data_IF_282333067367
#
_entry.id   IF_282333067367
#
_cell.length_a   1.000
_cell.length_b   1.000
_cell.length_c   1.000
_cell.angle_alpha   90.00
_cell.angle_beta   90.00
_cell.angle_gamma   90.00
#
_symmetry.space_group_name_H-M   'P 1'
#
loop_
_entity.id
_entity.type
_entity.pdbx_description
1 polymer ?
#
# COMPACT_ATOMS: atom_id res chain seq x y z
N UNK A 1 -71.15 22.89 -43.16
CA UNK A 1 -70.70 21.97 -42.78
C UNK A 1 -68.93 21.65 -42.98
N UNK A 2 -68.33 21.20 -42.19
CA UNK A 2 -67.10 20.37 -42.38
C UNK A 2 -65.71 21.43 -41.83
N UNK A 3 -64.85 21.15 -40.94
CA UNK A 3 -63.96 20.94 -40.44
C UNK A 3 -63.33 21.19 -39.00
N UNK A 4 -63.23 20.01 -39.23
CA UNK A 4 -62.38 19.55 -36.98
C UNK A 4 -62.41 18.22 -37.45
N UNK A 5 -61.14 17.12 -37.93
CA UNK A 5 -61.18 16.01 -37.48
C UNK A 5 -59.66 15.44 -37.69
N UNK A 6 -58.85 16.56 -37.91
CA UNK A 6 -57.11 16.13 -37.71
C UNK A 6 -56.31 16.43 -36.86
N UNK A 7 -56.58 15.99 -35.24
CA UNK A 7 -55.72 16.07 -34.60
C UNK A 7 -55.83 15.18 -33.25
N UNK A 8 -56.06 14.26 -33.45
CA UNK A 8 -56.53 12.85 -32.28
C UNK A 8 -55.80 11.79 -32.19
N UNK A 9 -54.49 11.61 -33.01
CA UNK A 9 -54.01 10.04 -32.75
C UNK A 9 -52.11 10.01 -32.79
N UNK A 10 -51.84 10.67 -31.72
CA UNK A 10 -50.31 10.24 -31.34
C UNK A 10 -50.07 10.90 -29.91
N UNK A 11 -51.08 10.06 -29.14
CA UNK A 11 -50.42 9.98 -27.60
C UNK A 11 -50.54 8.75 -27.35
N UNK A 12 -50.25 8.08 -27.84
CA UNK A 12 -49.87 6.00 -27.25
C UNK A 12 -48.60 6.81 -25.89
N UNK A 13 -49.06 6.51 -24.79
CA UNK A 13 -48.50 6.73 -23.62
C UNK A 13 -47.56 5.27 -23.93
N UNK A 14 -46.51 5.04 -24.72
CA UNK A 14 -45.43 4.03 -24.38
C UNK A 14 -44.95 3.94 -23.04
N UNK A 15 -45.91 3.15 -22.22
CA UNK A 15 -44.90 3.57 -20.75
C UNK A 15 -43.77 2.13 -20.79
N UNK A 16 -42.73 2.40 -20.69
CA UNK A 16 -42.14 0.85 -21.00
C UNK A 16 -42.80 -0.27 -20.25
N UNK A 17 -42.51 -1.26 -20.36
CA UNK A 17 -43.60 -2.65 -19.95
C UNK A 17 -42.26 -2.43 -18.46
N UNK A 18 -43.25 -2.64 -17.35
CA UNK A 18 -42.44 -2.67 -16.63
C UNK A 18 -41.91 -4.34 -15.95
N UNK A 19 -40.19 -3.75 -15.65
CA UNK A 19 -39.68 -5.11 -15.70
C UNK A 19 -40.07 -6.10 -14.05
N UNK A 20 -40.50 -7.20 -14.71
CA UNK A 20 -40.79 -7.98 -13.32
C UNK A 20 -39.94 -8.06 -12.63
N UNK A 21 -40.67 -7.68 -11.23
CA UNK A 21 -39.26 -7.89 -10.06
C UNK A 21 -38.25 -8.96 -10.28
N UNK A 22 -38.40 -10.34 -10.68
CA UNK A 22 -37.55 -11.37 -10.69
C UNK A 22 -36.45 -10.94 -11.78
N UNK A 23 -36.69 -10.64 -12.74
CA UNK A 23 -35.92 -9.63 -13.76
C UNK A 23 -34.86 -8.71 -13.71
N UNK A 24 -35.70 -8.02 -12.83
CA UNK A 24 -34.97 -7.01 -11.90
C UNK A 24 -33.82 -7.22 -10.70
N UNK A 25 -34.34 -8.60 -10.23
CA UNK A 25 -33.34 -8.80 -9.21
C UNK A 25 -32.12 -10.28 -9.83
N UNK A 26 -32.54 -10.69 -11.07
CA UNK A 26 -31.58 -11.27 -11.87
C UNK A 26 -30.67 -10.55 -12.23
N UNK A 27 -31.01 -9.50 -12.93
CA UNK A 27 -29.72 -8.86 -13.58
C UNK A 27 -29.03 -7.79 -12.20
N UNK A 28 -29.63 -7.73 -11.16
CA UNK A 28 -28.78 -7.13 -9.75
C UNK A 28 -27.82 -7.87 -9.86
N UNK A 29 -28.22 -9.27 -9.19
CA UNK A 29 -27.44 -10.30 -8.71
C UNK A 29 -26.27 -10.77 -9.98
N UNK A 30 -26.50 -10.36 -11.18
CA UNK A 30 -25.59 -10.99 -12.68
C UNK A 30 -24.39 -9.54 -12.15
N UNK A 31 -25.06 -8.72 -12.26
CA UNK A 31 -24.01 -7.47 -11.96
C UNK A 31 -23.45 -7.02 -10.80
N UNK A 32 -23.84 -7.64 -9.70
CA UNK A 32 -22.88 -7.67 -8.39
C UNK A 32 -21.83 -8.96 -8.53
N UNK A 33 -22.08 -9.58 -9.28
CA UNK A 33 -20.93 -10.77 -9.57
C UNK A 33 -20.09 -10.44 -10.35
N UNK A 34 -20.56 -9.72 -11.48
CA UNK A 34 -19.48 -8.89 -12.55
C UNK A 34 -18.95 -8.09 -12.09
N UNK A 35 -19.12 -7.27 -10.78
CA UNK A 35 -18.40 -6.33 -10.68
C UNK A 35 -17.13 -7.21 -9.34
N UNK A 36 -18.08 -7.90 -8.66
CA UNK A 36 -17.08 -8.46 -7.58
C UNK A 36 -15.86 -9.21 -8.14
N UNK A 37 -15.79 -9.87 -9.34
CA UNK A 37 -14.95 -10.47 -9.89
C UNK A 37 -13.92 -9.75 -11.01
N UNK A 38 -14.78 -8.67 -11.40
CA UNK A 38 -13.51 -7.53 -11.73
C UNK A 38 -12.70 -6.83 -10.68
N UNK A 39 -13.50 -6.81 -9.42
CA UNK A 39 -12.71 -6.37 -8.44
C UNK A 39 -11.76 -6.63 -8.13
N UNK A 40 -11.47 -8.49 -7.82
CA UNK A 40 -10.88 -9.58 -7.49
C UNK A 40 -9.55 -9.47 -9.07
N UNK A 41 -10.09 -9.81 -9.75
CA UNK A 41 -9.05 -9.75 -11.09
C UNK A 41 -7.97 -8.60 -11.27
N UNK A 42 -8.40 -7.58 -10.90
CA UNK A 42 -8.08 -5.91 -10.58
C UNK A 42 -6.82 -6.35 -9.63
N UNK A 43 -7.45 -6.48 -8.26
CA UNK A 43 -6.40 -6.98 -7.21
C UNK A 43 -5.50 -7.68 -7.47
N UNK A 44 -5.99 -8.89 -8.11
CA UNK A 44 -4.79 -9.82 -8.41
C UNK A 44 -3.35 -9.27 -8.83
N UNK A 45 -3.80 -8.24 -9.94
CA UNK A 45 -2.57 -7.75 -10.90
C UNK A 45 -2.04 -6.98 -9.82
N UNK A 46 -2.37 -6.39 -9.31
CA UNK A 46 -1.87 -5.01 -8.11
C UNK A 46 -0.74 -5.63 -6.86
N UNK A 47 -0.65 -7.24 -7.06
CA UNK A 47 -0.21 -7.96 -5.75
C UNK A 47 1.74 -8.12 -5.52
N UNK A 48 2.10 -7.77 -4.96
CA UNK A 48 3.50 -8.20 -4.76
C UNK A 48 3.41 -9.73 -5.78
N UNK A 49 4.95 -10.10 -6.35
CA UNK A 49 4.98 -11.40 -6.60
C UNK A 49 6.12 -12.32 -5.67
N UNK A 50 6.13 -13.26 -5.42
CA UNK A 50 6.84 -14.35 -5.13
C UNK A 50 8.25 -13.83 -4.91
N UNK A 51 8.78 -13.59 -6.21
CA UNK A 51 10.02 -12.70 -6.76
C UNK A 51 10.43 -11.29 -5.73
N UNK A 52 9.63 -10.57 -5.61
CA UNK A 52 9.16 -9.16 -5.17
C UNK A 52 9.68 -9.36 -3.58
N UNK A 53 8.69 -10.40 -3.34
CA UNK A 53 8.62 -10.60 -1.36
C UNK A 53 10.35 -11.13 -1.22
N UNK A 54 10.67 -12.20 -1.74
CA UNK A 54 12.33 -12.87 -1.54
C UNK A 54 13.28 -11.51 -1.84
N UNK A 55 13.00 -10.58 -2.57
CA UNK A 55 14.08 -9.87 -2.89
C UNK A 55 14.60 -8.98 -1.39
N UNK A 56 13.03 -8.46 -1.13
CA UNK A 56 12.49 -7.46 0.26
C UNK A 56 13.07 -8.12 1.19
N UNK A 57 12.86 -9.49 1.85
CA UNK A 57 13.13 -10.33 2.67
C UNK A 57 14.74 -10.68 2.59
N UNK A 58 15.50 -10.67 1.64
CA UNK A 58 17.19 -10.89 1.00
C UNK A 58 17.82 -9.51 1.72
N UNK A 59 16.73 -8.22 1.39
CA UNK A 59 17.42 -6.55 1.43
C UNK A 59 17.44 -6.56 3.18
N UNK A 60 16.14 -7.38 3.55
CA UNK A 60 16.27 -6.89 5.07
C UNK A 60 16.88 -7.59 6.14
N UNK A 61 17.30 -8.83 5.81
CA UNK A 61 18.68 -9.44 6.11
C UNK A 61 19.59 -9.47 5.85
N UNK A 62 19.87 -8.79 4.85
CA UNK A 62 21.15 -7.75 5.19
C UNK A 62 21.48 -6.70 5.86
N UNK A 63 20.30 -5.72 5.65
CA UNK A 63 20.08 -4.16 6.32
C UNK A 63 20.18 -4.97 8.18
N UNK A 64 19.60 -5.81 8.46
CA UNK A 64 19.82 -6.50 10.10
C UNK A 64 21.15 -7.08 10.43
N UNK A 65 21.65 -7.37 9.39
CA UNK A 65 23.38 -8.26 9.60
C UNK A 65 24.16 -6.69 9.94
N UNK A 66 23.94 -5.35 8.91
CA UNK A 66 24.40 -4.02 9.46
C UNK A 66 24.46 -3.53 10.15
N UNK A 67 22.71 -3.33 10.69
CA UNK A 67 22.94 -2.79 12.05
C UNK A 67 23.51 -3.56 13.52
N UNK A 68 23.18 -4.50 13.34
CA UNK A 68 24.28 -5.74 14.49
C UNK A 68 25.64 -5.59 14.22
N UNK A 69 26.37 -5.30 13.26
CA UNK A 69 27.72 -4.22 13.98
C UNK A 69 27.52 -3.16 14.45
N UNK A 70 26.80 -2.57 14.37
CA UNK A 70 26.61 -1.00 15.69
C UNK A 70 25.98 -2.01 16.84
N UNK A 71 24.96 -2.56 16.63
CA UNK A 71 23.97 -2.58 17.55
C UNK A 71 23.36 -4.20 17.64
N UNK A 72 24.27 -5.06 18.40
CA UNK A 72 23.98 -6.40 18.20
C UNK A 72 22.93 -7.32 18.46
N UNK A 73 22.47 -6.40 19.66
CA UNK A 73 21.03 -6.51 20.17
C UNK A 73 19.68 -6.11 19.49
N UNK A 74 20.04 -5.63 18.45
CA UNK A 74 19.27 -5.18 17.44
C UNK A 74 18.39 -6.44 16.79
N UNK A 75 16.99 -5.97 16.82
CA UNK A 75 16.08 -6.81 15.58
C UNK A 75 15.28 -6.04 14.71
N UNK A 76 15.40 -6.21 12.97
CA UNK A 76 14.57 -5.32 12.02
C UNK A 76 13.35 -6.09 11.68
N UNK A 77 12.47 -5.36 11.98
CA UNK A 77 11.07 -5.97 11.60
C UNK A 77 10.37 -5.17 10.54
N UNK A 78 9.66 -6.00 9.78
CA UNK A 78 8.89 -5.33 8.54
C UNK A 78 7.56 -5.24 9.04
N UNK A 79 7.13 -3.78 8.71
CA UNK A 79 5.77 -3.33 9.39
C UNK A 79 5.17 -2.36 8.02
N UNK A 80 4.12 -1.84 8.09
CA UNK A 80 2.90 -1.21 7.51
C UNK A 80 2.58 -2.26 6.59
N UNK A 81 2.72 -1.60 4.48
CA UNK A 81 2.04 -2.17 4.28
C UNK A 81 2.28 -4.38 3.32
N UNK A 82 3.99 -4.18 3.76
CA UNK A 82 4.50 -5.53 3.80
C UNK A 82 4.16 -6.59 4.71
N UNK A 83 3.94 -6.17 5.84
CA UNK A 83 3.14 -7.09 7.01
C UNK A 83 2.08 -7.17 7.66
N UNK A 84 1.02 -5.93 7.07
CA UNK A 84 -0.57 -5.89 7.36
C UNK A 84 -1.22 -6.90 6.18
N UNK A 85 -0.98 -7.28 5.58
CA UNK A 85 -1.46 -8.11 4.15
C UNK A 85 -1.89 -7.29 3.00
N UNK A 86 -1.96 -6.21 3.13
CA UNK A 86 -2.30 -5.41 1.93
C UNK A 86 -1.28 -5.00 0.95
N UNK A 87 -0.30 -5.16 1.04
CA UNK A 87 0.91 -5.00 0.18
C UNK A 87 0.52 -5.05 -1.28
N UNK A 88 1.38 -4.16 -1.98
CA UNK A 88 0.90 -3.66 -3.78
C UNK A 88 2.48 -3.99 -4.34
N UNK A 89 2.56 -4.31 -5.13
CA UNK A 89 3.51 -4.21 -5.99
C UNK A 89 4.44 -2.48 -5.98
N UNK A 90 5.37 -3.06 -5.88
CA UNK A 90 6.75 -2.06 -5.69
C UNK A 90 6.41 -1.01 -4.85
N UNK A 91 5.56 -1.66 -3.76
CA UNK A 91 5.96 -0.67 -2.58
C UNK A 91 6.88 -0.64 -1.51
N UNK A 92 7.07 0.51 -1.01
CA UNK A 92 8.14 0.62 -0.41
C UNK A 92 8.17 0.18 1.06
N UNK A 93 9.30 -0.47 1.45
CA UNK A 93 9.63 -1.57 2.71
C UNK A 93 9.68 -0.56 4.08
N UNK A 94 9.20 -0.57 4.96
CA UNK A 94 8.95 -0.06 6.08
C UNK A 94 9.19 -0.93 7.09
N UNK A 95 10.68 -0.67 7.56
CA UNK A 95 11.29 -1.64 8.72
C UNK A 95 11.63 -0.40 9.84
N UNK A 96 11.29 -1.48 11.67
CA UNK A 96 11.26 -0.95 12.22
C UNK A 96 12.92 -1.46 13.10
N UNK A 97 13.59 -1.01 13.42
CA UNK A 97 14.79 -1.46 14.02
C UNK A 97 14.63 -1.54 15.73
N UNK A 98 14.64 -2.64 16.02
CA UNK A 98 13.69 -2.84 17.58
C UNK A 98 15.66 -2.95 18.72
N UNK A 99 15.77 -2.50 19.85
CA UNK A 99 16.88 -2.97 20.99
C UNK A 99 16.66 -3.20 21.99
N UNK A 100 16.55 -4.79 22.29
CA UNK A 100 16.61 -5.05 23.43
C UNK A 100 17.51 -5.35 24.75
N UNK A 101 18.07 -3.60 24.50
CA UNK A 101 19.43 -3.44 25.52
C UNK A 101 18.84 -1.87 26.28
N UNK A 102 19.28 -2.16 27.83
CA UNK A 102 19.19 -0.66 28.56
C UNK A 102 20.27 0.18 28.77
N UNK A 103 21.40 0.05 27.56
CA UNK A 103 22.36 0.93 27.67
C UNK A 103 22.43 1.21 25.84
N UNK A 104 21.19 1.57 25.63
CA UNK A 104 20.91 1.80 24.28
C UNK A 104 21.17 3.05 23.83
N UNK A 105 22.54 3.54 22.73
CA UNK A 105 22.12 4.55 21.85
C UNK A 105 20.68 5.20 21.58
N UNK A 106 21.41 6.99 21.47
CA UNK A 106 20.27 7.36 21.03
C UNK A 106 19.13 6.99 19.91
N UNK A 107 18.27 7.16 19.39
CA UNK A 107 18.09 7.15 17.77
C UNK A 107 18.72 7.70 16.68
N UNK A 108 18.99 8.79 17.22
CA UNK A 108 19.48 9.60 16.56
C UNK A 108 20.73 9.65 15.96
N UNK A 109 21.51 9.22 16.91
CA UNK A 109 23.26 8.63 17.00
C UNK A 109 22.78 7.50 15.98
N UNK A 110 22.17 6.28 16.38
CA UNK A 110 21.73 5.02 15.70
C UNK A 110 21.46 5.33 13.97
N UNK A 111 20.65 6.11 14.05
CA UNK A 111 20.00 7.39 12.13
C UNK A 111 21.84 7.40 11.55
N UNK A 112 22.86 8.48 12.46
CA UNK A 112 23.74 8.68 11.75
C UNK A 112 24.56 7.71 11.44
N UNK A 113 25.09 6.93 12.38
CA UNK A 113 26.04 6.03 12.27
C UNK A 113 25.95 4.78 11.38
N UNK A 114 24.37 4.31 11.11
CA UNK A 114 23.72 3.29 10.43
C UNK A 114 24.01 4.31 8.96
N UNK A 115 23.67 5.36 9.09
CA UNK A 115 23.46 6.10 7.73
C UNK A 115 25.10 5.99 6.84
N UNK A 116 26.14 6.55 7.97
CA UNK A 116 27.41 6.63 7.14
C UNK A 116 27.70 4.81 6.68
N UNK A 117 27.48 3.97 7.85
CA UNK A 117 28.00 2.31 7.41
C UNK A 117 27.17 1.90 6.17
N UNK A 118 25.80 2.19 5.88
CA UNK A 118 25.15 2.02 4.74
C UNK A 118 25.25 2.49 3.52
N UNK A 119 26.28 3.92 3.54
CA UNK A 119 26.69 4.65 2.46
C UNK A 119 28.54 4.02 1.57
N UNK A 120 29.02 3.63 2.98
CA UNK A 120 30.31 2.66 2.78
C UNK A 120 29.87 1.18 2.30
N UNK A 121 29.01 0.30 2.89
CA UNK A 121 28.94 -0.92 2.57
C UNK A 121 28.00 -1.24 1.81
N UNK A 122 27.03 -0.28 1.00
CA UNK A 122 25.97 -0.71 0.46
C UNK A 122 26.32 0.38 -0.85
N UNK A 123 25.25 -0.03 -1.97
CA UNK A 123 24.71 0.79 -3.09
C UNK A 123 23.39 1.74 -3.36
N UNK A 124 23.03 1.53 -1.97
CA UNK A 124 22.18 2.20 -1.52
C UNK A 124 22.20 3.68 -1.67
N UNK A 125 20.97 4.58 -2.19
CA UNK A 125 20.89 5.78 -1.92
C UNK A 125 21.00 5.70 -0.58
N UNK A 126 21.38 6.25 0.11
CA UNK A 126 21.41 6.88 1.56
C UNK A 126 20.78 8.31 1.90
N UNK A 127 19.53 8.42 3.40
CA UNK A 127 19.40 9.68 3.59
C UNK A 127 19.20 9.58 4.88
N UNK A 128 19.59 10.00 6.31
CA UNK A 128 19.61 9.75 7.27
C UNK A 128 18.70 10.67 7.93
N UNK A 129 17.50 11.06 8.66
CA UNK A 129 16.68 12.11 8.85
C UNK A 129 17.26 11.69 10.70
N UNK A 130 17.78 12.17 11.54
CA UNK A 130 18.25 12.04 12.56
C UNK A 130 17.23 13.02 13.61
N UNK A 131 17.11 14.05 12.95
CA UNK A 131 16.12 15.03 13.73
C UNK A 131 14.83 15.22 13.48
N UNK A 132 14.25 14.61 12.64
CA UNK A 132 12.61 14.42 12.18
C UNK A 132 12.20 14.26 13.52
N UNK A 133 10.77 14.09 13.70
CA UNK A 133 10.14 13.96 14.78
C UNK A 133 9.72 12.17 15.09
N UNK A 134 9.96 11.32 14.17
CA UNK A 134 10.30 10.13 14.00
C UNK A 134 11.80 9.85 13.41
N UNK A 135 12.64 9.54 14.01
CA UNK A 135 13.97 9.68 13.35
C UNK A 135 14.35 8.12 12.86
N UNK A 136 14.67 8.56 11.12
CA UNK A 136 14.70 7.52 10.60
C UNK A 136 15.62 7.83 9.39
N UNK A 137 15.95 6.55 8.61
CA UNK A 137 17.16 6.59 7.57
C UNK A 137 16.50 6.09 6.19
N UNK A 138 16.37 7.05 5.43
CA UNK A 138 15.79 6.17 3.78
C UNK A 138 16.64 5.82 3.21
N UNK A 139 16.33 4.73 2.59
CA UNK A 139 17.30 3.81 1.48
C UNK A 139 16.22 3.85 0.35
N UNK A 140 17.03 4.13 -0.99
CA UNK A 140 16.89 4.33 -2.14
C UNK A 140 17.64 3.05 -3.54
N UNK A 141 17.52 2.32 -3.96
CA UNK A 141 18.08 1.58 -4.88
C UNK A 141 17.29 1.53 -6.58
N UNK A 142 18.57 2.30 -6.88
CA UNK A 142 17.34 2.63 -8.86
C UNK A 142 17.61 0.85 -9.52
N UNK A 143 16.42 0.73 -10.14
CA UNK A 143 16.13 -0.12 -11.15
C UNK A 143 17.00 -0.36 -12.13
N UNK A 144 17.64 -2.13 -11.90
CA UNK A 144 18.55 -2.30 -12.80
C UNK A 144 18.43 -3.52 -13.42
N UNK A 145 19.10 -4.61 -13.91
CA UNK A 145 18.32 -5.76 -15.25
C UNK A 145 18.00 -6.85 -14.72
N UNK A 146 18.92 -6.93 -13.19
CA UNK A 146 18.08 -8.09 -12.37
C UNK A 146 17.33 -7.32 -11.03
N UNK A 147 16.88 -6.15 -10.93
CA UNK A 147 15.94 -5.63 -10.14
C UNK A 147 14.95 -4.52 -10.82
N UNK A 148 14.17 -4.76 -11.61
CA UNK A 148 13.43 -3.71 -12.52
C UNK A 148 12.63 -2.63 -11.59
N UNK A 149 12.57 -2.63 -10.80
CA UNK A 149 11.44 -1.94 -9.81
C UNK A 149 12.53 -0.78 -8.73
N UNK A 150 14.04 -1.32 -8.64
CA UNK A 150 14.60 -0.88 -7.50
C UNK A 150 13.93 -1.05 -6.50
N UNK A 151 14.98 -0.81 -5.62
CA UNK A 151 14.57 -0.81 -3.70
C UNK A 151 14.57 0.79 -3.21
N UNK A 152 12.99 0.48 -2.49
CA UNK A 152 12.93 1.87 -1.09
C UNK A 152 12.07 0.98 0.05
N UNK A 153 13.23 1.65 0.77
CA UNK A 153 12.82 1.37 2.30
C UNK A 153 13.39 2.41 2.96
N UNK A 154 12.36 2.64 4.43
CA UNK A 154 12.17 3.63 5.41
C UNK A 154 12.69 2.81 6.65
N UNK A 155 14.07 3.19 7.17
CA UNK A 155 14.69 2.12 8.24
C UNK A 155 13.77 3.39 9.62
N UNK A 156 12.81 3.27 10.46
CA UNK A 156 12.93 3.05 11.93
C UNK A 156 13.32 2.99 12.94
N UNK A 157 13.67 3.74 14.39
CA UNK A 157 13.95 3.33 15.87
C UNK A 157 12.83 2.97 16.79
N UNK A 158 12.51 2.15 17.01
CA UNK A 158 11.82 2.09 18.47
C UNK A 158 10.65 2.25 17.76
N UNK A 159 10.01 2.85 16.78
CA UNK A 159 8.69 2.67 16.20
C UNK A 159 7.29 1.87 16.67
N UNK A 160 7.05 1.06 17.92
CA UNK A 160 6.49 -0.02 18.33
C UNK A 160 5.19 0.62 18.38
N UNK A 161 4.33 1.36 18.24
CA UNK A 161 2.66 1.76 17.69
C UNK A 161 3.49 0.89 16.51
N UNK A 162 3.88 1.41 15.02
CA UNK A 162 3.57 0.87 13.90
C UNK A 162 3.81 -0.55 14.32
N UNK A 163 4.25 -1.33 14.45
CA UNK A 163 4.42 -2.49 14.92
C UNK A 163 2.62 -2.93 15.12
N UNK A 164 2.14 -2.54 16.03
CA UNK A 164 1.08 -2.99 16.97
C UNK A 164 0.19 -2.38 16.00
N UNK A 165 0.33 -1.29 15.07
CA UNK A 165 -1.12 -1.01 14.16
C UNK A 165 -1.09 -1.95 13.01
N UNK A 166 -0.20 -2.09 12.67
CA UNK A 166 0.44 -3.10 11.24
C UNK A 166 -0.71 -4.79 11.77
N UNK A 167 -0.21 -5.21 12.96
CA UNK A 167 -0.48 -6.14 14.18
C UNK A 167 -1.96 -6.01 13.89
N UNK A 168 -2.77 -4.56 13.90
CA UNK A 168 -3.82 -4.52 14.12
C UNK A 168 -4.80 -4.83 12.51
N UNK A 169 -4.19 -4.06 11.72
CA UNK A 169 -4.54 -4.33 10.19
C UNK A 169 -4.60 -5.05 9.34
N UNK A 170 -3.40 -6.29 10.21
CA UNK A 170 -3.72 -7.99 9.88
C UNK A 170 -4.60 -8.54 10.42
N UNK A 171 -5.05 -8.48 11.45
CA UNK A 171 -6.16 -8.98 12.09
C UNK A 171 -7.31 -8.46 11.04
N UNK A 172 -7.81 -7.68 10.86
CA UNK A 172 -8.38 -7.05 10.28
C UNK A 172 -8.30 -7.61 8.91
N UNK A 173 -7.59 -8.06 8.00
CA UNK A 173 -7.37 -8.90 6.73
C UNK A 173 -7.23 -10.06 6.95
N UNK A 174 -7.47 -10.69 8.01
CA UNK A 174 -7.54 -11.86 8.37
C UNK A 174 -8.81 -12.51 9.19
N UNK A 175 -9.61 -11.52 9.01
CA UNK A 175 -11.19 -11.56 9.51
C UNK A 175 -12.40 -11.94 8.51
N UNK A 176 -11.93 -11.78 6.87
CA UNK A 176 -12.34 -11.66 5.78
C UNK A 176 -11.45 -11.39 4.50
N UNK A 177 -10.63 -12.23 4.45
CA UNK A 177 -9.30 -12.01 3.51
C UNK A 177 -10.00 -11.74 2.03
N UNK A 178 -10.99 -12.02 1.57
CA UNK A 178 -11.48 -11.81 0.49
C UNK A 178 -11.93 -10.85 -0.24
N UNK A 179 -12.76 -10.25 0.99
CA UNK A 179 -13.75 -8.39 0.75
C UNK A 179 -13.00 -7.80 1.91
N UNK A 180 -11.89 -7.89 2.73
CA UNK A 180 -11.23 -6.95 2.79
C UNK A 180 -10.37 -6.45 2.43
N UNK A 181 -9.48 -7.22 1.90
CA UNK A 181 -8.16 -7.21 1.18
C UNK A 181 -8.97 -6.53 -0.16
N UNK A 182 -9.97 -6.99 -0.64
CA UNK A 182 -9.83 -6.45 -1.88
C UNK A 182 -10.50 -4.80 -2.65
N UNK A 183 -11.25 -4.85 -1.05
CA UNK A 183 -11.81 -3.27 -0.49
C UNK A 183 -11.07 -2.32 -0.38
N UNK A 184 -9.61 -2.81 0.69
CA UNK A 184 -8.71 -2.16 0.68
C UNK A 184 -7.36 -1.65 -0.06
N UNK A 185 -7.27 -2.29 -1.04
CA UNK A 185 -6.32 -2.86 -2.49
C UNK A 185 -6.77 -1.86 -3.21
N UNK A 186 -8.01 -2.08 -3.78
CA UNK A 186 -8.65 -0.98 -4.74
C UNK A 186 -8.97 0.12 -3.82
N UNK A 187 -9.42 0.78 -3.19
CA UNK A 187 -9.39 2.11 -2.36
C UNK A 187 -7.93 2.43 -2.51
N UNK A 188 -6.73 2.09 -2.01
CA UNK A 188 -5.42 2.26 -2.06
C UNK A 188 -4.79 2.56 -3.30
N UNK A 189 -5.04 1.71 -4.33
CA UNK A 189 -4.70 1.85 -5.67
C UNK A 189 -5.40 2.86 -6.51
N UNK A 190 -6.75 3.38 -6.06
CA UNK A 190 -7.76 4.06 -6.53
C UNK A 190 -7.09 5.72 -6.13
N UNK A 191 -6.27 6.07 -5.61
CA UNK A 191 -5.48 6.70 -4.54
C UNK A 191 -4.27 7.58 -5.62
N UNK A 192 -3.38 6.22 -6.10
CA UNK A 192 -2.41 6.15 -6.20
C UNK A 192 -2.56 6.78 -7.97
N UNK A 193 -3.71 5.94 -9.02
CA UNK A 193 -3.89 6.21 -10.13
C UNK A 193 -4.68 7.73 -10.53
N UNK A 194 -5.11 8.34 -9.69
CA UNK A 194 -5.32 9.75 -9.64
C UNK A 194 -3.52 10.33 -10.14
N UNK A 195 -3.50 11.25 -11.10
CA UNK A 195 -2.49 11.73 -11.69
C UNK A 195 -2.09 13.06 -10.61
N UNK A 196 -1.27 13.14 -9.65
CA UNK A 196 -0.66 14.40 -9.08
C UNK A 196 -0.28 15.36 -9.65
N UNK A 197 -1.29 15.83 -9.77
CA UNK A 197 -1.17 17.63 -9.91
C UNK A 197 -1.71 18.50 -9.21
N UNK A 198 -0.89 18.42 -7.91
CA UNK A 198 -1.39 19.49 -6.90
C UNK A 198 -0.11 19.92 -6.26
N UNK A 199 0.68 20.96 -6.36
CA UNK A 199 2.17 21.37 -5.27
C UNK A 199 0.95 21.22 -3.95
N UNK A 200 2.10 20.62 -3.51
CA UNK A 200 2.45 20.37 -1.83
C UNK A 200 3.06 21.28 -1.45
N UNK A 201 2.95 22.93 -1.99
CA UNK A 201 3.31 23.97 -0.98
C UNK A 201 2.14 24.34 -0.58
N UNK A 202 2.15 24.49 1.12
CA UNK A 202 0.96 25.55 1.70
C UNK A 202 0.74 24.26 2.59
N UNK A 203 1.56 23.65 3.38
CA UNK A 203 0.72 22.83 4.17
C UNK A 203 1.96 22.72 5.75
N UNK A 204 2.42 23.30 5.49
CA UNK A 204 3.91 23.45 6.54
C UNK A 204 4.60 25.29 6.64
N UNK A 205 3.92 25.91 6.27
CA UNK A 205 4.22 27.47 6.68
C UNK A 205 3.47 27.86 7.95
#
# INVERSE_FOLDING_TARGET
>A
MSQQSIQQQYRGDVNPPAIPPQRRQQSKQRFVTELSQCLVDFVIQLLPTQEELAVKEDVRKLLERLIRTIEPQSRLLSFGSTANGFSLRNSDMDLCCLIDSEERLAASDLVTMLGDLLERETKFHVKPLPHARIPIVKLSLDPSPGLPFGIACDIGFENRLALENTRLLMCYAMIDPTRVRTMVLFCMSSRMSLPYSMPTNDIWQ
#
